data_IF_057404606655
#
_entry.id   IF_057404606655
#
_cell.length_a   1.000
_cell.length_b   1.000
_cell.length_c   1.000
_cell.angle_alpha   90.00
_cell.angle_beta   90.00
_cell.angle_gamma   90.00
#
_symmetry.space_group_name_H-M   'P 1'
#
loop_
_entity.id
_entity.type
_entity.pdbx_description
1 polymer ?
#
# COMPACT_ATOMS: atom_id res chain seq x y z
N UNK A 1 15.46 55.13 6.79
CA UNK A 1 14.50 54.35 7.61
C UNK A 1 14.90 53.15 7.56
N UNK A 2 16.05 52.53 8.46
CA UNK A 2 16.70 51.54 8.14
C UNK A 2 16.03 50.19 9.06
N UNK A 3 14.96 49.37 8.34
CA UNK A 3 14.86 48.12 9.08
C UNK A 3 15.89 46.84 9.24
N UNK A 4 16.38 46.96 10.39
CA UNK A 4 17.01 45.93 10.95
C UNK A 4 16.51 44.82 10.78
N UNK A 5 16.31 43.55 10.06
CA UNK A 5 15.24 42.18 9.66
C UNK A 5 16.65 41.27 11.02
N UNK A 6 15.77 41.23 12.01
CA UNK A 6 16.13 40.77 13.27
C UNK A 6 16.17 38.61 12.87
N UNK A 7 17.68 38.50 12.96
CA UNK A 7 17.97 37.08 12.29
C UNK A 7 17.23 36.50 13.21
N UNK A 8 15.81 35.86 13.31
CA UNK A 8 15.75 34.62 13.73
C UNK A 8 16.51 33.65 14.03
N UNK A 9 17.39 33.76 15.61
CA UNK A 9 18.08 32.38 15.73
C UNK A 9 17.59 31.15 15.75
N UNK A 10 17.48 29.88 15.10
CA UNK A 10 17.28 28.85 14.81
C UNK A 10 17.99 27.59 15.88
N UNK A 11 17.69 27.48 16.87
CA UNK A 11 18.36 27.14 17.98
C UNK A 11 17.96 25.40 17.50
N UNK A 12 19.15 25.13 17.41
CA UNK A 12 19.52 23.63 17.32
C UNK A 12 19.27 22.98 18.69
N UNK A 13 18.71 22.18 18.62
CA UNK A 13 18.60 20.51 19.52
C UNK A 13 19.56 19.67 19.67
N UNK A 14 20.39 19.20 20.45
CA UNK A 14 21.53 18.14 20.10
C UNK A 14 20.85 16.86 19.75
N UNK A 15 21.32 16.48 18.58
CA UNK A 15 21.30 15.60 18.02
C UNK A 15 22.01 14.61 19.22
N UNK A 16 20.98 13.21 19.71
CA UNK A 16 21.37 12.53 20.82
C UNK A 16 21.92 11.30 19.83
N UNK A 17 22.66 10.33 20.93
CA UNK A 17 22.93 8.83 19.86
C UNK A 17 21.97 8.27 20.13
N UNK A 18 20.52 8.52 20.26
CA UNK A 18 19.16 7.47 19.71
C UNK A 18 18.81 8.03 18.45
N UNK A 19 18.93 9.54 17.74
CA UNK A 19 18.76 9.85 16.30
C UNK A 19 19.71 9.06 15.32
N UNK A 20 20.79 9.01 15.64
CA UNK A 20 21.93 8.47 14.87
C UNK A 20 21.06 7.01 14.46
N UNK A 21 21.21 6.04 15.44
CA UNK A 21 20.42 4.88 15.94
C UNK A 21 19.34 4.74 14.64
N UNK A 22 18.55 5.59 15.01
CA UNK A 22 17.25 5.68 14.43
C UNK A 22 17.52 6.15 12.28
N UNK A 23 18.63 6.96 12.39
CA UNK A 23 19.16 7.07 10.82
C UNK A 23 19.49 5.87 10.36
N UNK A 24 20.80 5.38 11.34
CA UNK A 24 20.85 4.00 10.38
C UNK A 24 20.32 2.76 10.41
N UNK A 25 18.74 3.10 11.24
CA UNK A 25 17.70 1.60 10.92
C UNK A 25 16.81 2.29 9.70
N UNK A 26 16.74 3.53 10.03
CA UNK A 26 16.04 3.96 8.01
C UNK A 26 16.64 3.92 6.98
N UNK A 27 17.90 4.03 7.37
CA UNK A 27 18.77 3.51 5.80
C UNK A 27 18.47 2.64 5.93
N UNK A 28 18.52 1.26 6.63
CA UNK A 28 18.72 -0.07 6.61
C UNK A 28 17.48 -0.60 5.76
N UNK A 29 16.40 -0.40 6.80
CA UNK A 29 15.09 -0.36 6.01
C UNK A 29 14.89 0.81 4.59
N UNK A 30 15.09 1.24 4.39
CA UNK A 30 15.59 1.70 2.56
C UNK A 30 15.94 0.72 1.96
N UNK A 31 17.36 0.66 2.09
CA UNK A 31 18.10 -0.62 1.32
C UNK A 31 17.27 -1.66 1.36
N UNK A 32 16.84 -2.55 2.49
CA UNK A 32 15.76 -3.29 2.07
C UNK A 32 14.95 -3.81 1.17
N UNK A 33 14.32 -2.95 1.34
CA UNK A 33 13.09 -2.02 0.33
C UNK A 33 13.40 -2.25 -1.25
N UNK A 34 14.50 -1.65 -1.12
CA UNK A 34 15.50 -1.38 -2.64
C UNK A 34 15.75 -2.73 -3.30
N UNK A 35 16.51 -3.42 -2.21
CA UNK A 35 16.81 -4.94 -2.85
C UNK A 35 15.56 -6.24 -3.36
N UNK A 36 14.52 -5.44 -2.86
CA UNK A 36 13.19 -6.93 -3.01
C UNK A 36 12.96 -7.14 -4.34
N UNK A 37 13.15 -7.92 -4.79
CA UNK A 37 12.57 -8.06 -6.13
C UNK A 37 11.36 -8.09 -6.97
N UNK A 38 11.58 -7.43 -7.85
CA UNK A 38 10.03 -7.12 -8.72
C UNK A 38 9.15 -8.87 -9.18
N UNK A 39 7.99 -8.37 -9.79
CA UNK A 39 7.01 -9.33 -9.86
C UNK A 39 7.62 -10.13 -11.31
N UNK A 40 8.54 -9.66 -11.90
CA UNK A 40 9.00 -10.34 -12.83
C UNK A 40 10.23 -11.44 -12.68
N UNK A 41 10.72 -11.04 -11.13
CA UNK A 41 11.70 -11.48 -10.74
C UNK A 41 11.69 -12.65 -9.91
N UNK A 42 10.48 -12.44 -8.91
CA UNK A 42 10.02 -13.27 -8.09
C UNK A 42 8.43 -13.33 -7.75
N UNK A 43 7.56 -14.49 -7.97
CA UNK A 43 6.65 -14.73 -7.75
C UNK A 43 5.79 -13.54 -6.55
N UNK A 44 4.71 -12.94 -6.90
CA UNK A 44 4.48 -12.54 -5.64
C UNK A 44 3.73 -13.42 -4.14
N UNK A 45 2.88 -14.03 -5.43
CA UNK A 45 1.82 -14.97 -4.29
C UNK A 45 3.21 -15.94 -3.72
N UNK A 46 2.83 -16.62 -2.53
CA UNK A 46 3.81 -17.21 -2.47
C UNK A 46 3.79 -18.60 -2.27
N UNK A 47 2.67 -19.22 -2.37
CA UNK A 47 2.23 -20.86 -2.96
C UNK A 47 1.38 -20.74 -4.21
N UNK A 48 1.88 -19.92 -5.38
CA UNK A 48 1.56 -20.09 -6.69
C UNK A 48 2.18 -20.87 -7.37
N UNK A 49 1.41 -22.12 -7.26
CA UNK A 49 1.68 -23.17 -8.08
C UNK A 49 1.46 -23.18 -9.59
N UNK A 50 0.81 -21.92 -10.02
CA UNK A 50 -0.16 -22.16 -11.84
C UNK A 50 1.57 -22.02 -12.75
N UNK A 51 0.94 -23.07 -13.91
CA UNK A 51 2.31 -23.17 -14.62
C UNK A 51 2.18 -22.10 -15.77
N UNK A 52 3.09 -21.31 -15.63
CA UNK A 52 2.89 -19.78 -17.19
C UNK A 52 2.52 -20.66 -18.15
N UNK A 53 2.27 -19.79 -19.01
CA UNK A 53 1.54 -19.98 -19.97
C UNK A 53 2.82 -19.77 -21.09
N UNK A 54 3.54 -19.87 -20.69
CA UNK A 54 4.83 -19.40 -21.63
C UNK A 54 5.58 -20.63 -22.30
N UNK A 55 6.18 -20.47 -23.19
CA UNK A 55 6.83 -21.80 -23.79
C UNK A 55 8.02 -22.65 -22.54
N UNK A 56 7.99 -22.11 -21.86
CA UNK A 56 8.50 -23.07 -20.50
C UNK A 56 8.00 -23.51 -19.47
N UNK A 57 6.64 -23.23 -19.40
CA UNK A 57 5.67 -23.89 -18.91
C UNK A 57 5.90 -24.21 -17.04
N UNK A 58 6.49 -23.34 -16.78
CA UNK A 58 7.13 -24.13 -15.41
C UNK A 58 5.85 -23.01 -14.39
N UNK A 59 6.62 -23.52 -12.80
CA UNK A 59 5.73 -23.39 -11.95
C UNK A 59 6.41 -22.38 -11.40
N UNK A 60 7.55 -22.02 -11.51
CA UNK A 60 8.82 -20.85 -11.24
C UNK A 60 8.62 -19.94 -11.90
N UNK A 61 8.28 -20.11 -13.30
CA UNK A 61 8.27 -18.57 -14.22
C UNK A 61 7.36 -17.70 -13.65
N UNK A 62 7.33 -16.39 -14.00
CA UNK A 62 7.16 -14.77 -13.58
C UNK A 62 6.35 -14.18 -14.52
N UNK A 63 6.82 -14.79 -16.15
CA UNK A 63 5.96 -14.12 -17.10
C UNK A 63 4.80 -13.80 -16.76
N UNK A 64 3.85 -14.42 -16.16
CA UNK A 64 2.32 -14.28 -16.66
C UNK A 64 1.93 -13.28 -15.03
N UNK A 65 3.02 -13.25 -14.48
CA UNK A 65 2.35 -12.14 -13.14
C UNK A 65 2.64 -10.65 -12.91
N UNK A 66 1.10 -10.32 -13.08
CA UNK A 66 0.63 -8.84 -13.30
C UNK A 66 -0.16 -8.52 -12.12
N UNK A 67 -0.67 -7.28 -11.96
CA UNK A 67 -1.56 -7.04 -11.15
C UNK A 67 -3.04 -7.17 -11.26
N UNK A 68 -3.06 -7.75 -12.58
CA UNK A 68 -4.19 -8.53 -13.34
C UNK A 68 -4.41 -9.82 -13.23
N UNK A 69 -3.51 -10.67 -12.27
CA UNK A 69 -3.25 -11.73 -12.21
C UNK A 69 -4.78 -12.46 -11.35
N UNK A 70 -5.57 -12.99 -12.46
CA UNK A 70 -6.83 -13.90 -12.49
C UNK A 70 -6.91 -15.32 -11.02
N UNK A 71 -5.41 -14.99 -10.96
CA UNK A 71 -5.18 -16.45 -10.11
C UNK A 71 -5.18 -15.98 -8.30
N UNK A 72 -4.48 -14.57 -8.37
CA UNK A 72 -4.08 -13.89 -7.10
C UNK A 72 -5.64 -14.08 -6.05
N UNK A 73 -6.70 -13.65 -6.81
CA UNK A 73 -7.69 -13.67 -5.82
C UNK A 73 -7.56 -14.96 -4.66
N UNK A 74 -7.26 -16.40 -5.26
CA UNK A 74 -7.20 -17.80 -4.66
C UNK A 74 -5.80 -17.60 -4.20
N UNK A 75 -4.86 -17.40 -4.67
CA UNK A 75 -3.31 -17.62 -4.11
C UNK A 75 -2.98 -16.78 -2.76
N UNK A 76 -3.51 -15.54 -2.85
CA UNK A 76 -3.19 -14.63 -2.00
C UNK A 76 -3.68 -14.48 -0.66
N UNK A 77 -5.09 -15.50 -0.62
CA UNK A 77 -6.13 -15.51 0.80
C UNK A 77 -5.51 -16.86 1.29
N UNK A 78 -5.36 -16.52 2.98
CA UNK A 78 -5.38 -17.47 3.72
C UNK A 78 -6.29 -18.63 3.38
N UNK A 79 -7.36 -18.93 3.06
CA UNK A 79 -8.19 -19.12 3.11
C UNK A 79 -9.23 -18.93 1.83
N UNK A 80 -8.81 -19.55 0.49
CA UNK A 80 -9.01 -19.53 -1.13
C UNK A 80 -10.41 -20.04 -1.10
N UNK A 81 -11.27 -20.74 -0.74
CA UNK A 81 -11.88 -21.59 -0.67
C UNK A 81 -13.21 -20.97 0.02
N UNK A 82 -13.51 -20.41 0.81
CA UNK A 82 -14.55 -19.73 2.30
C UNK A 82 -13.78 -18.15 1.93
N UNK A 83 -12.83 -18.26 1.26
CA UNK A 83 -12.83 -16.52 1.54
C UNK A 83 -11.49 -15.71 0.53
N UNK A 84 -12.03 -16.21 -1.27
CA UNK A 84 -11.44 -15.19 -1.98
C UNK A 84 -11.55 -13.95 -2.10
N UNK A 85 -10.19 -13.30 -2.37
CA UNK A 85 -10.12 -11.95 -2.21
C UNK A 85 -10.75 -11.08 -3.41
N UNK A 86 -11.77 -10.37 -3.01
CA UNK A 86 -12.13 -9.73 -3.78
C UNK A 86 -11.76 -8.97 -4.80
N UNK A 87 -12.55 -8.83 -6.38
CA UNK A 87 -11.67 -8.66 -7.02
C UNK A 87 -11.66 -7.18 -7.66
N UNK A 88 -12.16 -6.25 -7.05
CA UNK A 88 -11.75 -4.75 -6.92
C UNK A 88 -10.73 -4.67 -6.08
N UNK A 89 -10.79 -5.18 -5.12
CA UNK A 89 -9.63 -5.03 -4.10
C UNK A 89 -7.82 -5.96 -4.47
N UNK A 90 -7.85 -6.91 -5.32
CA UNK A 90 -7.35 -8.31 -5.53
C UNK A 90 -5.60 -6.86 -6.47
N UNK A 91 -6.05 -6.16 -7.03
CA UNK A 91 -4.83 -5.42 -7.76
C UNK A 91 -4.13 -4.35 -6.34
N UNK A 92 -4.85 -4.07 -5.43
CA UNK A 92 -4.13 -3.93 -4.64
C UNK A 92 -3.11 -3.99 -3.34
N UNK A 93 -3.78 -5.53 -3.45
CA UNK A 93 -3.49 -6.34 -2.41
C UNK A 93 -2.15 -7.08 -3.05
N UNK A 94 -2.06 -7.23 -4.45
CA UNK A 94 -0.95 -8.22 -5.06
C UNK A 94 -0.39 -7.32 -5.42
N UNK A 95 -0.31 -5.84 -5.45
CA UNK A 95 0.74 -4.63 -6.09
C UNK A 95 1.50 -4.55 -4.55
N UNK A 96 0.86 -4.85 -3.12
CA UNK A 96 1.64 -4.83 -2.25
C UNK A 96 2.36 -6.14 -1.80
N UNK A 97 1.90 -6.76 -2.27
CA UNK A 97 2.68 -8.43 -2.39
C UNK A 97 3.77 -8.48 -2.69
N UNK A 98 3.96 -7.39 -3.93
CA UNK A 98 5.39 -6.94 -4.76
C UNK A 98 5.82 -6.62 -4.15
N UNK A 99 5.84 -5.77 -2.65
CA UNK A 99 6.77 -4.42 -2.05
C UNK A 99 7.36 -5.87 -0.73
N UNK A 100 6.86 -6.23 -0.64
CA UNK A 100 7.43 -7.96 0.28
C UNK A 100 8.09 -7.45 2.10
N UNK A 101 7.87 -5.70 1.79
CA UNK A 101 7.87 -5.41 3.41
C UNK A 101 6.75 -4.68 4.10
N UNK A 102 5.59 -4.91 3.34
CA UNK A 102 4.31 -4.77 3.68
C UNK A 102 3.35 -5.53 3.62
N UNK A 103 3.15 -6.59 4.51
CA UNK A 103 2.38 -7.76 4.33
C UNK A 103 1.09 -7.66 4.49
N UNK A 104 0.26 -7.76 3.15
CA UNK A 104 -1.23 -7.51 3.62
C UNK A 104 -1.70 -8.81 3.96
N UNK A 105 -2.63 -8.33 5.26
CA UNK A 105 -3.54 -9.19 6.38
C UNK A 105 -4.43 -9.39 6.19
N UNK A 106 -5.53 -8.47 5.82
CA UNK A 106 -6.96 -7.99 5.58
C UNK A 106 -7.35 -7.27 4.63
N UNK A 107 -8.32 -6.90 3.87
CA UNK A 107 -8.98 -6.39 2.52
C UNK A 107 -10.54 -6.08 2.99
N UNK A 108 -11.28 -5.48 1.86
CA UNK A 108 -12.56 -5.06 1.52
C UNK A 108 -12.70 -4.50 0.66
N UNK A 109 -13.20 -4.79 -0.67
CA UNK A 109 -13.63 -4.17 -1.72
C UNK A 109 -14.40 -2.80 -1.82
N UNK A 110 -14.93 -2.74 -0.11
CA UNK A 110 -15.85 -1.77 -0.38
C UNK A 110 -17.53 -2.42 -0.86
N UNK A 111 -18.37 -1.82 0.51
CA UNK A 111 -19.67 -2.61 0.00
C UNK A 111 -20.70 -1.45 0.51
N UNK A 112 -21.55 -1.07 0.05
CA UNK A 112 -23.27 -0.27 -0.02
C UNK A 112 -23.99 -1.15 1.12
N UNK A 113 -24.76 -0.53 2.19
CA UNK A 113 -26.01 -1.67 2.37
C UNK A 113 -27.32 -1.41 1.45
N UNK A 114 -28.63 -2.26 1.96
CA UNK A 114 -29.60 -2.33 1.01
C UNK A 114 -30.12 -0.88 0.62
N UNK A 115 -29.63 0.41 0.91
CA UNK A 115 -30.61 1.28 1.02
C UNK A 115 -29.18 2.54 0.23
N UNK A 116 -28.24 1.73 -0.60
CA UNK A 116 -27.70 2.31 -0.91
C UNK A 116 -26.42 3.42 -0.21
N UNK A 117 -26.56 3.50 1.34
CA UNK A 117 -25.61 3.61 1.88
C UNK A 117 -24.30 3.22 1.86
N UNK A 118 -22.93 3.83 2.50
CA UNK A 118 -21.62 2.54 2.72
C UNK A 118 -21.89 2.00 3.64
N UNK A 119 -22.08 1.08 3.83
CA UNK A 119 -21.72 -0.10 4.66
C UNK A 119 -20.11 -0.07 5.32
N UNK A 120 -19.03 -0.10 4.32
CA UNK A 120 -17.75 -0.02 4.61
C UNK A 120 -17.34 0.22 3.62
N UNK A 121 -15.93 1.48 3.40
CA UNK A 121 -15.09 1.77 2.32
C UNK A 121 -14.19 0.95 2.28
N UNK A 122 -13.57 0.53 0.81
CA UNK A 122 -12.60 -0.12 0.32
C UNK A 122 -11.47 0.03 0.88
N UNK A 123 -10.28 -1.11 1.61
CA UNK A 123 -9.23 -0.72 2.66
C UNK A 123 -8.89 -2.13 2.44
N UNK A 124 -7.25 -1.84 2.55
CA UNK A 124 -6.22 -3.08 2.66
C UNK A 124 -5.89 -2.70 4.15
N UNK A 125 -5.32 -4.28 4.64
CA UNK A 125 -4.21 -4.12 6.07
C UNK A 125 -3.67 -4.34 5.80
N UNK A 126 -2.17 -4.21 6.38
CA UNK A 126 -0.90 -5.24 6.57
C UNK A 126 0.10 -4.79 7.23
N UNK A 127 0.80 -5.69 7.86
CA UNK A 127 1.85 -5.68 8.73
C UNK A 127 2.71 -5.14 7.91
N UNK A 128 3.96 -4.14 8.92
CA UNK A 128 4.61 -3.49 8.56
C UNK A 128 5.94 -3.93 9.82
N UNK A 129 7.64 -3.85 10.07
CA UNK A 129 8.39 -3.98 10.75
C UNK A 129 8.87 -2.90 10.85
N UNK A 130 8.47 -1.65 9.97
CA UNK A 130 9.16 -0.86 10.20
C UNK A 130 8.01 1.12 9.56
N UNK A 131 8.02 1.83 9.94
CA UNK A 131 7.88 2.92 9.86
C UNK A 131 8.25 3.40 8.44
N UNK A 132 9.03 2.85 8.04
CA UNK A 132 9.69 3.88 6.57
C UNK A 132 8.49 3.34 5.52
N UNK A 133 8.12 2.38 5.39
CA UNK A 133 7.03 1.53 4.17
C UNK A 133 6.24 2.15 4.33
N UNK A 134 4.77 2.29 5.74
CA UNK A 134 3.73 3.15 5.52
C UNK A 134 4.44 4.78 5.19
N UNK A 135 5.27 5.33 5.42
CA UNK A 135 5.36 6.95 4.83
C UNK A 135 5.53 7.09 3.60
N UNK A 136 6.20 6.04 3.11
CA UNK A 136 6.81 5.99 1.66
C UNK A 136 4.92 5.65 1.06
N UNK A 137 4.65 4.86 1.12
CA UNK A 137 3.10 4.39 0.76
C UNK A 137 2.52 5.77 1.26
N UNK A 138 2.43 6.40 1.86
CA UNK A 138 1.88 7.37 2.58
C UNK A 138 2.26 9.01 1.28
N UNK A 139 3.19 9.34 1.40
CA UNK A 139 3.61 9.90 0.31
C UNK A 139 2.97 9.81 -1.20
N UNK A 140 3.46 8.44 -1.55
CA UNK A 140 3.09 8.38 -2.96
C UNK A 140 1.40 8.36 -3.17
N UNK A 141 0.53 8.33 -1.66
CA UNK A 141 -1.18 8.30 -1.88
C UNK A 141 -1.10 9.78 -1.98
N UNK A 142 -0.55 10.97 -1.23
CA UNK A 142 -0.68 12.18 -1.37
C UNK A 142 -0.56 12.65 -2.72
N UNK A 143 0.48 12.15 -3.28
CA UNK A 143 1.39 12.46 -4.82
C UNK A 143 0.18 12.12 -5.90
N UNK A 144 -0.65 11.05 -6.00
CA UNK A 144 -1.36 10.72 -6.65
C UNK A 144 -2.76 11.75 -6.43
N UNK A 145 -3.00 11.96 -5.27
CA UNK A 145 -3.96 12.67 -4.91
C UNK A 145 -3.82 14.41 -5.45
N UNK A 146 -2.99 14.71 -5.04
CA UNK A 146 -1.84 16.13 -5.90
C UNK A 146 -2.38 16.01 -7.29
N UNK A 147 -1.79 14.95 -7.99
CA UNK A 147 -2.09 15.49 -9.42
C UNK A 147 -3.28 14.70 -10.16
N UNK A 148 -4.48 14.86 -9.12
CA UNK A 148 -5.97 14.21 -9.68
C UNK A 148 -6.33 12.85 -9.88
N UNK A 149 -4.91 11.65 -9.93
CA UNK A 149 -5.58 10.55 -10.66
C UNK A 149 -6.23 9.98 -9.68
N UNK A 150 -6.67 9.74 -8.42
CA UNK A 150 -7.34 9.39 -7.70
C UNK A 150 -8.68 10.42 -7.32
N UNK A 151 -9.79 9.55 -6.99
CA UNK A 151 -11.15 10.74 -6.52
C UNK A 151 -10.98 11.53 -5.42
N UNK A 152 -10.56 10.93 -4.20
CA UNK A 152 -10.00 11.33 -2.95
C UNK A 152 -8.59 11.35 -2.86
N UNK A 153 -8.31 11.85 -1.02
CA UNK A 153 -7.27 11.17 -1.04
C UNK A 153 -7.45 10.06 -0.47
N UNK A 154 -6.05 9.30 -0.26
CA UNK A 154 -5.90 7.67 0.35
C UNK A 154 -4.71 8.18 1.49
N UNK A 155 -5.03 7.35 2.52
CA UNK A 155 -4.22 7.70 3.52
C UNK A 155 -3.65 6.06 4.15
N UNK A 156 -2.66 6.66 4.68
CA UNK A 156 -2.26 5.03 5.56
C UNK A 156 -2.03 5.58 7.30
N UNK A 157 -2.88 4.50 7.64
CA UNK A 157 -3.12 4.50 9.51
C UNK A 157 -2.42 3.38 10.10
N UNK A 158 -2.21 3.96 11.48
CA UNK A 158 -1.81 2.90 12.63
C UNK A 158 -2.99 1.91 12.98
N UNK A 159 -2.96 1.09 12.87
CA UNK A 159 -4.69 0.66 13.63
C UNK A 159 -4.33 0.32 15.02
N UNK A 160 -5.16 0.03 15.35
CA UNK A 160 -5.08 -0.26 17.07
C UNK A 160 -4.52 -1.53 17.47
N UNK A 161 -3.50 -2.05 18.97
CA UNK A 161 -2.94 -3.23 18.71
C UNK A 161 -3.53 -4.25 18.83
N UNK A 162 -3.68 -5.22 17.68
CA UNK A 162 -3.88 -6.44 17.63
C UNK A 162 -2.99 -7.31 18.36
N UNK A 163 -4.10 -8.73 18.73
CA UNK A 163 -3.39 -9.63 19.37
C UNK A 163 -1.89 -10.27 18.95
N UNK A 164 -2.08 -10.24 17.24
CA UNK A 164 -1.27 -10.26 16.41
C UNK A 164 -0.22 -9.16 16.86
N UNK A 165 1.31 -9.23 17.75
CA UNK A 165 2.13 -8.40 18.14
C UNK A 165 2.99 -7.75 17.15
N UNK A 166 2.58 -7.77 16.07
CA UNK A 166 2.92 -6.57 14.89
C UNK A 166 2.09 -5.98 14.71
N UNK A 167 2.82 -5.19 14.30
CA UNK A 167 2.65 -3.37 13.86
C UNK A 167 1.76 -3.32 12.64
N UNK A 168 0.04 -2.94 12.95
CA UNK A 168 -0.54 -3.01 11.93
C UNK A 168 -1.19 -2.22 11.23
N UNK A 169 -0.94 -1.58 9.83
CA UNK A 169 -1.64 -0.56 9.50
C UNK A 169 -2.69 -0.68 8.19
N UNK A 170 -3.26 0.10 7.45
CA UNK A 170 -4.35 0.49 6.84
C UNK A 170 -4.48 1.34 5.94
N UNK A 171 -4.72 0.97 4.60
CA UNK A 171 -4.92 1.92 3.51
C UNK A 171 -6.30 1.81 3.48
N UNK A 172 -6.79 3.32 3.06
CA UNK A 172 -8.22 3.64 3.15
C UNK A 172 -8.81 4.94 2.16
N UNK A 173 -9.41 5.23 1.65
CA UNK A 173 -9.77 6.79 1.33
C UNK A 173 -10.11 7.24 2.50
N UNK A 174 -9.95 8.74 2.73
CA UNK A 174 -10.52 9.72 3.59
C UNK A 174 -11.91 10.58 3.34
N UNK A 175 -12.81 9.79 3.90
CA UNK A 175 -14.24 10.27 3.34
C UNK A 175 -14.55 10.83 4.58
N UNK A 176 -15.75 12.59 4.06
CA UNK A 176 -16.43 13.04 5.15
C UNK A 176 -17.05 12.47 5.75
N UNK A 177 -17.26 12.45 6.83
CA UNK A 177 -19.22 12.05 7.88
C UNK A 177 -19.98 12.39 7.02
N UNK A 178 -20.44 13.56 6.70
CA UNK A 178 -20.83 14.55 5.59
C UNK A 178 -21.19 13.73 4.22
N UNK A 179 -20.74 13.29 3.72
CA UNK A 179 -20.82 12.59 2.69
C UNK A 179 -21.51 11.21 2.34
N UNK A 180 -22.54 11.36 1.86
CA UNK A 180 -23.68 10.51 1.61
C UNK A 180 -22.65 9.57 0.09
N UNK A 181 -22.39 8.13 0.63
CA UNK A 181 -21.71 7.28 -0.77
C UNK A 181 -22.34 6.74 -1.25
N UNK A 182 -22.71 6.97 -2.66
CA UNK A 182 -23.70 6.50 -3.50
C UNK A 182 -22.45 5.85 -4.16
N UNK A 183 -23.57 4.79 -4.84
CA UNK A 183 -22.81 3.80 -6.28
C UNK A 183 -22.18 4.23 -7.13
N UNK A 184 -22.06 5.49 -7.56
CA UNK A 184 -20.88 6.12 -8.09
C UNK A 184 -20.02 6.35 -7.75
N UNK A 185 -20.03 6.95 -6.45
CA UNK A 185 -18.74 6.86 -5.32
C UNK A 185 -18.16 6.04 -4.88
N UNK A 186 -18.46 4.80 -4.46
CA UNK A 186 -18.05 3.84 -4.05
C UNK A 186 -17.18 3.11 -5.29
N UNK A 187 -17.77 2.91 -6.58
CA UNK A 187 -16.88 2.52 -8.00
C UNK A 187 -15.63 3.20 -8.29
N UNK A 188 -15.87 4.92 -7.75
CA UNK A 188 -15.01 5.76 -7.82
C UNK A 188 -13.63 5.34 -6.90
N UNK A 189 -14.35 5.07 -6.08
CA UNK A 189 -13.56 4.33 -4.74
C UNK A 189 -12.42 2.97 -5.47
N UNK A 190 -13.23 2.41 -6.25
CA UNK A 190 -12.37 1.48 -6.31
C UNK A 190 -11.83 0.95 -7.85
N UNK A 191 -12.43 2.32 -8.54
CA UNK A 191 -11.40 2.50 -9.41
C UNK A 191 -10.32 3.17 -9.05
N UNK A 192 -10.02 3.92 -7.92
CA UNK A 192 -9.30 4.27 -7.02
C UNK A 192 -8.17 3.43 -6.40
N UNK A 193 -8.92 2.45 -6.40
CA UNK A 193 -7.64 0.93 -5.86
C UNK A 193 -6.68 0.88 -7.19
N UNK A 194 -7.79 0.47 -8.44
CA UNK A 194 -6.63 -0.26 -9.73
C UNK A 194 -5.82 0.80 -9.94
N UNK A 195 -6.10 2.79 -9.70
CA UNK A 195 -4.98 3.55 -10.13
C UNK A 195 -3.58 3.34 -9.19
N UNK A 196 -3.92 2.96 -7.62
CA UNK A 196 -3.26 2.88 -6.97
C UNK A 196 -2.10 1.62 -7.18
N UNK A 197 -2.70 0.62 -7.19
CA UNK A 197 -1.82 -0.68 -7.60
C UNK A 197 -1.26 -0.56 -8.94
N UNK A 198 -1.54 0.20 -10.11
CA UNK A 198 -0.51 0.07 -11.25
C UNK A 198 0.78 0.63 -10.92
N UNK A 199 0.68 1.48 -9.83
CA UNK A 199 2.48 2.42 -9.79
C UNK A 199 2.56 1.93 -8.54
N UNK A 200 2.02 1.46 -7.83
CA UNK A 200 2.42 1.74 -5.87
C UNK A 200 4.25 1.57 -5.76
N UNK A 201 4.44 0.06 -6.63
CA UNK A 201 6.03 -0.36 -6.74
C UNK A 201 7.25 0.55 -7.05
N UNK A 202 6.73 0.82 -8.24
CA UNK A 202 7.68 1.79 -9.45
C UNK A 202 7.85 3.23 -8.11
N UNK A 203 6.58 4.04 -8.08
CA UNK A 203 6.52 5.15 -7.08
C UNK A 203 6.77 5.25 -5.63
N UNK A 204 6.63 3.93 -5.11
CA UNK A 204 7.10 3.87 -3.77
C UNK A 204 8.69 3.23 -3.67
N UNK A 205 9.61 2.67 -5.01
CA UNK A 205 11.09 2.69 -5.27
C UNK A 205 11.88 4.23 -5.09
N UNK A 206 10.84 4.44 -6.23
CA UNK A 206 11.53 6.08 -6.71
C UNK A 206 11.66 7.47 -5.30
N UNK A 207 10.77 6.78 -4.55
CA UNK A 207 10.52 7.64 -3.46
C UNK A 207 11.80 6.93 -2.31
N UNK A 208 12.02 5.94 -2.22
CA UNK A 208 13.01 5.56 -1.32
C UNK A 208 14.54 5.69 -1.78
N UNK A 209 14.54 6.13 -3.27
CA UNK A 209 15.92 6.65 -3.78
C UNK A 209 16.48 7.82 -3.85
N UNK A 210 15.75 8.85 -2.84
CA UNK A 210 15.65 10.49 -2.98
C UNK A 210 16.28 10.85 -1.66
#
# INVERSE_FOLDING_TARGET
>A
MNIQLAKLATMKIRTSSTQKKASERRRNDLLDLLSQDDDKQRRPCPDCHTLCKCDKHSSHCTCGCSVDCKYAPRMLSSDPDLYPIESNVVPLVYAMSVLRVAEPCWSCEGHLKNDNELLRPPQVWFYSDSTVYPELISEYLHDLCFIKETSCLWTVMLCQHTASHATTFSIKPEISEEVKITSKILRQLQNDLHVISYSLREKVFKLAEK
#
